data_IF_168578628393
#
_entry.id   IF_168578628393
#
_cell.length_a   1.000
_cell.length_b   1.000
_cell.length_c   1.000
_cell.angle_alpha   90.00
_cell.angle_beta   90.00
_cell.angle_gamma   90.00
#
_symmetry.space_group_name_H-M   'P 1'
#
loop_
_entity.id
_entity.type
_entity.pdbx_description
1 polymer ?
#
# COMPACT_ATOMS: atom_id res chain seq x y z
N UNK A 1 -23.54 8.87 -0.12
CA UNK A 1 -22.68 7.91 -0.56
C UNK A 1 -22.24 6.72 0.88
N UNK A 2 -22.42 5.54 1.08
CA UNK A 2 -22.38 5.04 2.15
C UNK A 2 -21.01 4.33 2.99
N UNK A 3 -20.39 5.27 4.00
CA UNK A 3 -19.38 5.31 4.81
C UNK A 3 -18.59 3.64 4.59
N UNK A 4 -19.44 2.65 4.65
CA UNK A 4 -19.83 1.58 4.83
C UNK A 4 -18.67 0.49 3.55
N UNK A 5 -19.24 1.02 2.62
CA UNK A 5 -19.16 0.89 1.30
C UNK A 5 -17.87 1.35 0.57
N UNK A 6 -17.78 2.82 1.32
CA UNK A 6 -16.09 3.75 0.50
C UNK A 6 -15.37 2.66 1.54
N UNK A 7 -15.59 2.12 2.92
CA UNK A 7 -14.73 1.46 3.80
C UNK A 7 -14.41 0.56 2.45
N UNK A 8 -14.99 -0.58 2.62
CA UNK A 8 -14.61 -2.00 2.13
C UNK A 8 -13.85 -1.31 0.23
N UNK A 9 -14.35 -0.36 -0.19
CA UNK A 9 -14.24 -0.33 -1.71
C UNK A 9 -12.49 0.01 -1.42
N UNK A 10 -11.78 1.24 -0.29
CA UNK A 10 -10.72 1.48 0.04
C UNK A 10 -9.50 0.91 0.46
N UNK A 11 -10.38 -0.40 1.07
CA UNK A 11 -9.49 -1.55 1.36
C UNK A 11 -9.15 -2.39 0.48
N UNK A 12 -10.12 -3.06 -0.80
CA UNK A 12 -9.72 -3.92 -1.29
C UNK A 12 -8.45 -2.73 -2.93
N UNK A 13 -9.05 -1.89 -3.21
CA UNK A 13 -8.17 -1.00 -3.84
C UNK A 13 -6.75 -0.90 -3.32
N UNK A 14 -6.49 -0.49 -2.13
CA UNK A 14 -5.36 -0.37 -1.00
C UNK A 14 -4.70 -1.84 -1.95
N UNK A 15 -5.10 -2.40 -1.44
CA UNK A 15 -4.06 -4.20 -1.69
C UNK A 15 -4.12 -4.50 -3.24
N UNK A 16 -4.94 -4.27 -4.33
CA UNK A 16 -5.05 -4.14 -5.78
C UNK A 16 -3.45 -3.43 -6.37
N UNK A 17 -3.46 -2.11 -5.57
CA UNK A 17 -2.88 -1.38 -5.58
C UNK A 17 -1.49 -1.74 -5.08
N UNK A 18 -1.38 -2.03 -4.25
CA UNK A 18 -0.14 -2.69 -3.14
C UNK A 18 0.41 -4.02 -4.22
N UNK A 19 -0.44 -4.72 -4.74
CA UNK A 19 -0.14 -5.75 -5.70
C UNK A 19 0.40 -5.56 -6.89
N UNK A 20 -0.20 -4.70 -7.63
CA UNK A 20 0.38 -3.84 -8.64
C UNK A 20 2.13 -3.12 -8.36
N UNK A 21 1.97 -1.95 -7.56
CA UNK A 21 3.16 -1.86 -7.29
C UNK A 21 4.20 -2.82 -7.03
N UNK A 22 4.18 -4.31 -6.26
CA UNK A 22 5.24 -5.13 -5.90
C UNK A 22 5.67 -5.69 -6.97
N UNK A 23 4.34 -6.01 -8.27
CA UNK A 23 4.65 -6.46 -9.52
C UNK A 23 5.90 -5.68 -10.29
N UNK A 24 5.56 -4.36 -10.21
CA UNK A 24 6.51 -3.58 -10.46
C UNK A 24 7.97 -3.76 -10.36
N UNK A 25 8.36 -4.07 -8.98
CA UNK A 25 9.67 -4.65 -8.91
C UNK A 25 10.26 -5.68 -9.42
N UNK A 26 9.97 -6.23 -10.06
CA UNK A 26 10.13 -7.48 -11.17
C UNK A 26 11.38 -7.11 -12.33
N UNK A 27 10.92 -5.23 -12.61
CA UNK A 27 11.52 -4.64 -13.70
C UNK A 27 12.42 -3.64 -13.07
N UNK A 28 13.63 -3.13 -13.02
CA UNK A 28 14.12 -2.38 -12.80
C UNK A 28 13.49 -0.79 -13.62
N UNK A 29 13.19 -1.34 -14.73
CA UNK A 29 12.34 0.51 -15.67
C UNK A 29 11.32 0.53 -14.77
N UNK A 30 10.57 -0.39 -14.24
CA UNK A 30 9.26 -0.10 -13.70
C UNK A 30 9.28 0.36 -12.42
N UNK A 31 10.32 0.85 -12.38
CA UNK A 31 10.71 1.20 -10.19
C UNK A 31 9.75 1.96 -10.33
N UNK A 32 10.11 3.26 -11.05
CA UNK A 32 9.29 4.64 -11.10
C UNK A 32 8.15 4.80 -10.60
N UNK A 33 7.51 3.51 -11.51
CA UNK A 33 6.19 3.59 -11.22
C UNK A 33 5.83 2.61 -10.56
N UNK A 34 6.27 1.76 -10.08
CA UNK A 34 6.37 1.11 -8.22
C UNK A 34 6.48 1.72 -7.17
N UNK A 35 7.41 2.86 -7.14
CA UNK A 35 6.94 3.99 -6.10
C UNK A 35 5.24 4.80 -6.44
N UNK A 36 5.30 5.41 -7.35
CA UNK A 36 3.96 5.87 -7.71
C UNK A 36 2.88 5.23 -7.01
N UNK A 37 2.94 4.22 -7.44
CA UNK A 37 1.71 3.40 -7.03
C UNK A 37 1.68 2.49 -5.50
N UNK A 38 3.34 2.68 -5.12
CA UNK A 38 3.46 2.60 -3.77
C UNK A 38 3.11 3.64 -2.68
N UNK A 39 3.38 5.20 -3.25
CA UNK A 39 2.70 5.84 -2.60
C UNK A 39 1.13 6.47 -2.48
N UNK A 40 0.52 5.81 -4.08
CA UNK A 40 -1.46 5.56 -3.83
C UNK A 40 -1.50 4.61 -3.05
N UNK A 41 -1.10 3.33 -2.90
CA UNK A 41 -1.15 2.39 -1.83
C UNK A 41 -1.50 2.82 -0.61
N UNK A 42 -0.31 3.51 0.03
CA UNK A 42 -0.15 3.90 1.14
C UNK A 42 -1.27 4.91 1.77
N UNK A 43 -1.50 5.88 0.94
CA UNK A 43 -2.40 6.93 0.67
C UNK A 43 -4.06 5.87 1.30
N UNK A 44 -4.32 4.81 0.21
CA UNK A 44 -5.88 4.27 0.10
C UNK A 44 -5.99 3.71 1.62
N UNK A 45 -4.71 2.97 1.99
CA UNK A 45 -4.77 2.26 3.00
C UNK A 45 -4.68 3.17 4.52
N UNK A 46 -3.75 3.78 4.26
CA UNK A 46 -3.82 5.12 5.27
C UNK A 46 -5.48 5.79 5.55
N UNK A 47 -5.86 6.06 4.38
CA UNK A 47 -7.45 6.21 4.67
C UNK A 47 -8.42 5.07 5.39
N UNK A 48 -8.20 3.92 4.90
CA UNK A 48 -9.12 2.65 5.20
C UNK A 48 -8.52 2.45 6.50
N UNK A 49 -7.61 2.44 6.97
CA UNK A 49 -7.19 2.33 8.25
C UNK A 49 -7.81 3.26 9.74
N UNK A 50 -7.77 4.70 9.63
CA UNK A 50 -8.01 5.91 9.55
C UNK A 50 -9.47 6.05 9.89
N UNK A 51 -10.39 5.19 8.66
CA UNK A 51 -11.72 5.34 8.75
C UNK A 51 -12.18 4.13 9.78
N UNK A 52 -11.73 3.07 9.65
CA UNK A 52 -11.93 2.01 10.51
C UNK A 52 -11.58 2.29 12.06
N UNK A 53 -10.50 3.17 12.12
CA UNK A 53 -10.14 3.42 14.03
C UNK A 53 -11.25 4.59 14.18
N UNK A 54 -12.30 5.52 13.50
CA UNK A 54 -12.80 6.44 13.47
C UNK A 54 -14.42 5.99 13.78
N UNK A 55 -14.50 5.29 12.89
CA UNK A 55 -15.95 4.62 12.62
C UNK A 55 -16.02 3.00 12.75
N UNK A 56 -15.37 1.86 12.82
CA UNK A 56 -15.79 0.69 12.87
C UNK A 56 -14.54 -0.06 13.62
N UNK A 57 -14.53 0.33 14.85
CA UNK A 57 -12.82 0.05 15.84
C UNK A 57 -13.55 -1.24 16.33
N UNK A 58 -14.69 -1.21 16.76
CA UNK A 58 -15.35 -2.75 17.31
C UNK A 58 -16.00 -3.51 16.92
N UNK A 59 -15.76 -3.49 15.03
CA UNK A 59 -16.34 -4.47 14.02
C UNK A 59 -15.10 -5.25 13.71
N UNK A 60 -13.60 -4.37 13.29
CA UNK A 60 -12.49 -4.99 12.51
C UNK A 60 -11.77 -4.55 13.23
N UNK A 61 -11.02 -6.04 14.10
CA UNK A 61 -10.04 -5.27 14.49
C UNK A 61 -8.78 -5.50 13.60
N UNK A 62 -8.82 -5.87 12.49
CA UNK A 62 -7.33 -6.21 11.19
C UNK A 62 -8.25 -5.24 10.18
N UNK A 63 -8.32 -4.25 9.89
CA UNK A 63 -8.85 -3.32 8.54
C UNK A 63 -7.63 -3.81 7.31
N UNK A 64 -8.65 -4.23 6.31
CA UNK A 64 -7.74 -4.70 5.13
C UNK A 64 -6.56 -3.27 5.12
N UNK A 65 -6.58 -2.51 4.79
CA UNK A 65 -6.02 -1.58 4.44
C UNK A 65 -4.06 -1.58 4.86
N UNK A 66 -4.24 -2.82 6.10
CA UNK A 66 -3.02 -3.23 6.74
C UNK A 66 -1.51 -3.90 5.63
N UNK A 67 -2.86 -4.77 4.63
CA UNK A 67 -2.47 -5.86 4.11
C UNK A 67 -1.89 -4.79 2.37
N UNK A 68 -2.70 -3.79 2.40
CA UNK A 68 -2.39 -2.92 1.17
C UNK A 68 -1.09 -2.33 1.40
N UNK A 69 -0.54 -1.41 3.00
CA UNK A 69 0.48 -0.77 3.55
C UNK A 69 1.25 -1.39 3.37
N UNK A 70 1.58 -3.47 3.72
CA UNK A 70 2.75 -4.01 3.61
C UNK A 70 3.47 -4.36 2.17
N UNK A 71 2.15 -4.47 1.48
CA UNK A 71 2.17 -4.93 -0.32
C UNK A 71 2.78 -3.12 -0.81
N UNK A 72 2.68 -2.07 -0.22
CA UNK A 72 2.88 -1.61 -1.15
C UNK A 72 4.57 -0.72 0.03
N UNK A 73 4.52 -1.10 1.03
CA UNK A 73 6.06 -1.00 1.34
C UNK A 73 7.24 -1.70 0.67
N UNK A 74 6.53 -2.40 -0.09
CA UNK A 74 7.77 -3.65 -0.60
C UNK A 74 8.95 -2.52 -1.82
N UNK A 75 8.11 -2.22 -2.47
CA UNK A 75 8.82 -1.47 -3.78
C UNK A 75 9.95 -0.35 -3.35
N UNK A 76 9.35 0.01 -2.40
CA UNK A 76 10.48 1.45 -1.25
C UNK A 76 11.47 0.99 -0.79
N UNK A 77 11.05 -0.63 0.03
CA UNK A 77 12.11 -1.46 0.54
C UNK A 77 13.21 -1.76 -0.61
N UNK A 78 12.54 -2.17 -0.89
CA UNK A 78 13.35 -2.94 -2.39
C UNK A 78 14.24 -1.90 -2.78
N UNK A 79 13.76 -0.60 -3.25
CA UNK A 79 14.63 0.64 -3.87
C UNK A 79 15.09 1.07 -2.71
N UNK A 80 15.29 0.70 -1.70
CA UNK A 80 16.30 1.42 -0.03
C UNK A 80 17.50 0.13 -0.22
N UNK A 81 17.23 -0.77 -0.72
CA UNK A 81 17.97 -2.26 -0.56
C UNK A 81 18.88 -1.90 -1.67
N UNK A 82 18.54 -1.62 -2.76
CA UNK A 82 19.16 -1.38 -4.05
C UNK A 82 20.30 0.00 -3.32
N UNK A 83 19.73 0.72 -3.14
CA UNK A 83 20.43 1.78 -2.86
C UNK A 83 21.78 1.87 -1.79
N UNK A 84 21.10 0.70 -0.45
CA UNK A 84 22.33 0.49 0.22
C UNK A 84 23.10 -0.54 0.02
N UNK A 85 22.79 -1.20 -0.89
CA UNK A 85 23.86 -2.13 -1.61
C UNK A 85 25.17 -1.58 -2.85
N UNK A 86 24.83 -0.23 -3.57
CA UNK A 86 25.17 -0.18 -4.37
C UNK A 86 26.10 1.61 -4.08
N UNK A 87 25.41 1.59 -2.47
CA UNK A 87 26.24 2.81 -2.23
C UNK A 87 27.54 2.27 -1.11
N UNK A 88 27.82 1.03 -0.73
CA UNK A 88 28.94 0.49 -0.19
C UNK A 88 30.19 0.17 -1.30
N UNK A 89 29.86 0.11 -2.31
CA UNK A 89 31.00 -0.12 -3.48
C UNK A 89 31.78 1.04 -3.67
#
# INVERSE_FOLDING_TARGET
MNIRVLYYALGYASILVGIFAAICIFRIQNLYMGIGLSILGFILSGINIFLNQRRFYEEESYPKGYLGMVLSSLPVLFMLFVVFKFKKG
#
